data_IF_661905139300
#
_entry.id   IF_661905139300
#
_cell.length_a   1.000
_cell.length_b   1.000
_cell.length_c   1.000
_cell.angle_alpha   90.00
_cell.angle_beta   90.00
_cell.angle_gamma   90.00
#
_symmetry.space_group_name_H-M   'P 1'
#
loop_
_entity.id
_entity.type
_entity.pdbx_description
1 polymer ?
#
# COMPACT_ATOMS: atom_id res chain seq x y z
N UNK A 1 30.61 -23.36 21.70
CA UNK A 1 29.36 -22.86 22.39
C UNK A 1 28.85 -23.56 22.92
N UNK A 2 28.67 -23.09 24.57
CA UNK A 2 28.17 -24.23 25.47
C UNK A 2 26.81 -24.01 25.37
N UNK A 3 25.80 -24.73 25.26
CA UNK A 3 24.49 -24.88 24.80
C UNK A 3 23.76 -24.70 26.52
N UNK A 4 23.17 -23.40 26.74
CA UNK A 4 22.54 -23.32 27.67
C UNK A 4 21.45 -23.92 27.93
N UNK A 5 21.14 -25.10 28.47
CA UNK A 5 20.41 -25.62 29.43
C UNK A 5 19.48 -24.83 30.30
N UNK A 6 18.23 -24.73 29.75
CA UNK A 6 17.52 -23.39 30.53
C UNK A 6 15.93 -23.23 29.45
N UNK A 7 14.77 -22.36 30.18
CA UNK A 7 14.19 -22.17 29.43
C UNK A 7 14.27 -20.61 29.30
N UNK A 8 14.51 -19.93 27.80
CA UNK A 8 14.66 -18.37 27.55
C UNK A 8 13.85 -17.48 28.02
N UNK A 9 13.50 -16.84 28.78
CA UNK A 9 12.58 -15.84 28.57
C UNK A 9 12.62 -14.47 27.83
N UNK A 10 12.24 -14.08 26.77
CA UNK A 10 11.87 -12.94 26.36
C UNK A 10 10.38 -12.61 26.80
N UNK A 11 10.76 -11.27 27.35
CA UNK A 11 9.73 -10.04 27.69
C UNK A 11 9.71 -9.47 26.62
N UNK A 12 8.30 -9.33 25.54
CA UNK A 12 8.21 -9.37 24.91
C UNK A 12 6.65 -8.49 25.16
N UNK A 13 6.60 -6.71 25.33
CA UNK A 13 5.73 -6.18 25.64
C UNK A 13 4.52 -6.63 24.29
N UNK A 14 3.91 -7.64 24.16
CA UNK A 14 2.73 -8.36 23.26
C UNK A 14 1.47 -7.80 23.26
N UNK A 15 0.65 -6.78 23.04
CA UNK A 15 -0.53 -6.80 22.76
C UNK A 15 -1.20 -8.34 22.50
N UNK A 16 -2.42 -8.66 22.78
CA UNK A 16 -2.70 -10.04 22.59
C UNK A 16 -3.30 -9.71 21.39
N UNK A 17 -2.50 -10.71 20.63
CA UNK A 17 -2.73 -11.19 19.06
C UNK A 17 -4.14 -10.89 18.76
N UNK A 18 -4.61 -9.82 17.96
CA UNK A 18 -6.38 -10.58 17.44
C UNK A 18 -6.42 -11.34 16.70
N UNK A 19 -7.95 -12.06 16.89
CA UNK A 19 -8.77 -13.43 16.12
C UNK A 19 -8.15 -13.07 14.74
N UNK A 20 -7.52 -14.14 14.11
CA UNK A 20 -6.78 -14.17 12.77
C UNK A 20 -8.30 -14.56 11.71
N UNK A 21 -9.15 -13.22 11.32
CA UNK A 21 -10.11 -13.78 10.41
C UNK A 21 -9.39 -14.38 8.86
N UNK A 22 -9.39 -15.48 8.57
CA UNK A 22 -8.47 -15.67 7.21
C UNK A 22 -10.12 -16.20 6.12
N UNK A 23 -9.80 -15.03 5.57
CA UNK A 23 -11.04 -14.83 4.40
C UNK A 23 -10.18 -15.19 3.12
N UNK A 24 -10.91 -15.97 2.09
CA UNK A 24 -10.01 -16.17 0.76
C UNK A 24 -10.44 -15.23 0.14
N UNK A 25 -11.19 -14.18 0.36
CA UNK A 25 -11.72 -13.09 -0.40
C UNK A 25 -10.60 -12.19 -0.81
N UNK A 26 -9.70 -11.90 -2.25
CA UNK A 26 -9.25 -11.05 -2.44
C UNK A 26 -10.03 -9.34 -2.39
N UNK A 27 -8.59 -8.95 -1.89
CA UNK A 27 -9.20 -7.11 -1.81
C UNK A 27 -8.64 -6.79 -2.99
N UNK A 28 -9.28 -5.83 -3.61
CA UNK A 28 -8.89 -4.47 -4.77
C UNK A 28 -8.86 -3.75 -4.44
N UNK A 29 -8.54 -2.94 -4.54
CA UNK A 29 -7.89 -1.22 -3.93
C UNK A 29 -7.32 -0.70 -5.30
N UNK A 30 -8.30 0.08 -5.61
CA UNK A 30 -7.77 1.34 -6.76
C UNK A 30 -7.45 2.32 -6.04
N UNK A 31 -5.81 2.78 -6.56
CA UNK A 31 -5.32 3.41 -5.90
C UNK A 31 -4.77 4.61 -6.45
N UNK A 32 -4.68 6.01 -5.86
CA UNK A 32 -4.01 7.18 -6.75
C UNK A 32 -3.22 7.41 -5.58
N UNK A 33 -1.67 7.89 -6.53
CA UNK A 33 -0.81 8.30 -5.38
C UNK A 33 -0.93 9.87 -5.94
N UNK A 34 -0.86 10.73 -5.33
CA UNK A 34 -0.06 11.90 -6.01
C UNK A 34 1.41 12.11 -5.75
N UNK A 35 1.55 13.06 -7.34
CA UNK A 35 2.93 13.05 -7.28
C UNK A 35 3.50 11.56 -8.16
N UNK A 36 2.96 10.45 -8.24
CA UNK A 36 3.91 9.14 -8.38
C UNK A 36 3.67 8.57 -9.90
N UNK A 37 4.47 9.14 -10.56
CA UNK A 37 4.41 8.56 -12.32
C UNK A 37 4.70 7.30 -12.21
N UNK A 38 4.00 6.96 -13.27
CA UNK A 38 4.28 5.35 -14.24
C UNK A 38 5.74 4.92 -13.54
N UNK A 39 6.45 5.63 -14.30
CA UNK A 39 8.02 4.87 -14.22
C UNK A 39 8.46 4.71 -12.64
N UNK A 40 7.92 5.73 -11.53
CA UNK A 40 8.47 5.45 -10.34
C UNK A 40 7.96 4.41 -9.79
N UNK A 41 6.89 3.71 -10.38
CA UNK A 41 6.09 2.50 -9.92
C UNK A 41 6.64 1.39 -10.28
N UNK A 42 6.62 1.26 -11.57
CA UNK A 42 7.14 0.30 -12.76
C UNK A 42 8.62 -0.08 -11.85
N UNK A 43 9.22 1.09 -12.00
CA UNK A 43 10.97 1.00 -11.36
C UNK A 43 10.87 0.28 -10.40
N UNK A 44 10.13 1.12 -8.88
CA UNK A 44 10.45 -0.01 -7.87
C UNK A 44 9.85 -1.27 -7.95
N UNK A 45 9.01 -1.43 -8.57
CA UNK A 45 8.50 -3.16 -8.76
C UNK A 45 9.54 -3.57 -9.90
N UNK A 46 10.55 -3.62 -10.62
CA UNK A 46 11.63 -3.64 -11.00
C UNK A 46 11.59 -4.07 -12.65
N UNK A 47 10.47 -3.69 -13.19
CA UNK A 47 9.80 -3.37 -14.83
C UNK A 47 10.61 -3.10 -15.32
N UNK A 48 11.31 -3.16 -16.05
CA UNK A 48 10.67 -1.68 -17.44
C UNK A 48 9.57 -1.46 -18.08
N UNK A 49 9.75 -0.15 -18.27
CA UNK A 49 8.12 1.05 -18.42
C UNK A 49 7.42 0.31 -19.55
N UNK A 50 6.02 -0.17 -18.72
CA UNK A 50 4.79 -0.48 -19.41
C UNK A 50 4.42 0.68 -20.39
N UNK A 51 3.18 0.89 -21.63
CA UNK A 51 2.47 1.99 -21.60
C UNK A 51 1.15 2.22 -20.61
N UNK A 52 0.60 0.68 -20.43
CA UNK A 52 -0.54 0.92 -19.21
C UNK A 52 0.22 0.81 -18.11
N UNK A 53 -1.25 1.22 -16.92
CA UNK A 53 -1.16 2.02 -15.84
C UNK A 53 -0.60 0.15 -14.82
N UNK A 54 -0.21 0.36 -14.08
CA UNK A 54 0.14 -0.97 -13.32
C UNK A 54 -1.25 -1.33 -12.57
N UNK A 55 -1.03 -2.40 -12.42
CA UNK A 55 -2.26 -3.99 -11.56
C UNK A 55 -1.22 -4.67 -10.88
N UNK A 56 -1.17 -4.66 -9.31
CA UNK A 56 0.18 -5.44 -8.96
C UNK A 56 -1.17 -6.42 -7.87
N UNK A 57 -0.55 -7.50 -7.99
CA UNK A 57 -0.94 -8.06 -6.58
C UNK A 57 0.39 -8.76 -5.86
N UNK A 58 -0.44 -8.55 -4.53
CA UNK A 58 0.56 -8.80 -3.38
C UNK A 58 0.07 -10.09 -2.65
N UNK A 59 0.69 -11.16 -2.56
CA UNK A 59 0.33 -12.56 -1.10
C UNK A 59 -0.23 -12.32 0.17
N UNK A 60 0.40 -10.84 0.50
CA UNK A 60 -0.02 -10.37 1.97
C UNK A 60 0.15 -8.89 1.90
N UNK A 61 -1.07 -7.89 3.00
CA UNK A 61 -0.74 -6.93 3.31
C UNK A 61 0.27 -5.87 3.66
N UNK A 62 1.60 -6.64 3.97
CA UNK A 62 3.07 -6.50 4.79
C UNK A 62 3.58 -6.11 3.53
N UNK A 63 3.84 -6.67 2.42
CA UNK A 63 4.12 -6.62 1.40
C UNK A 63 4.06 -5.39 0.77
N UNK A 64 2.42 -5.61 0.88
CA UNK A 64 1.77 -4.11 -0.14
C UNK A 64 1.82 -3.11 0.29
N UNK A 65 1.84 -3.12 1.96
CA UNK A 65 2.38 -1.83 3.16
C UNK A 65 3.73 -1.73 2.82
N UNK A 66 5.03 -2.44 2.61
CA UNK A 66 6.39 -2.51 2.53
C UNK A 66 6.49 -1.51 1.22
N UNK A 67 6.36 -1.85 0.07
CA UNK A 67 5.77 -1.42 -1.14
C UNK A 67 5.51 -0.21 -1.31
N UNK A 68 4.56 0.55 -1.00
CA UNK A 68 3.81 1.59 -0.57
C UNK A 68 4.68 2.49 0.09
N UNK A 69 5.23 1.82 1.33
CA UNK A 69 6.10 2.91 2.20
C UNK A 69 7.21 3.23 1.51
N UNK A 70 8.01 2.25 1.07
CA UNK A 70 9.13 2.67 0.37
C UNK A 70 8.94 3.82 -0.75
N UNK A 71 8.05 3.45 -1.42
CA UNK A 71 8.02 4.55 -2.90
C UNK A 71 7.57 5.96 -2.21
N UNK A 72 6.67 5.55 -1.29
CA UNK A 72 6.65 7.24 -0.37
C UNK A 72 7.70 7.88 -0.04
N UNK A 73 8.71 7.24 0.66
CA UNK A 73 9.65 7.67 1.56
C UNK A 73 10.78 7.79 0.05
N UNK A 74 11.34 6.85 -1.05
CA UNK A 74 12.04 6.82 -2.14
C UNK A 74 11.65 8.65 -2.57
N UNK A 75 10.50 8.61 -3.12
CA UNK A 75 9.78 9.85 -4.08
C UNK A 75 9.42 11.11 -2.95
N UNK A 76 9.81 10.87 -1.94
CA UNK A 76 8.91 12.42 -0.97
C UNK A 76 8.07 12.33 -1.47
N UNK A 77 6.83 11.65 -1.34
CA UNK A 77 5.37 11.90 -1.39
C UNK A 77 4.86 12.07 -0.11
N UNK A 78 3.81 12.97 -0.41
CA UNK A 78 2.94 13.75 0.43
C UNK A 78 1.69 12.82 0.56
N UNK A 79 1.10 12.10 -0.02
CA UNK A 79 0.35 11.08 0.07
C UNK A 79 0.01 9.94 0.68
N UNK A 80 -0.84 9.70 2.16
CA UNK A 80 -0.23 8.57 2.62
C UNK A 80 -1.67 7.96 2.75
N UNK A 81 -2.96 8.38 2.17
CA UNK A 81 -4.38 7.71 2.29
C UNK A 81 -4.29 6.53 1.61
N UNK A 82 -3.41 5.87 0.62
CA UNK A 82 -3.24 4.05 0.44
C UNK A 82 -2.26 3.83 1.96
N UNK A 83 -2.03 3.97 2.09
CA UNK A 83 -0.78 3.73 3.25
C UNK A 83 -1.38 3.24 4.38
N UNK A 84 -2.59 4.42 4.85
CA UNK A 84 -3.44 4.00 6.11
C UNK A 84 -4.27 3.59 6.03
N UNK A 85 -4.65 3.12 4.38
CA UNK A 85 -6.17 2.16 4.37
C UNK A 85 -5.56 0.63 4.72
N UNK A 86 -4.31 0.37 3.96
CA UNK A 86 -2.99 -0.61 4.54
C UNK A 86 -2.93 -0.88 5.47
N UNK A 87 -2.94 0.09 5.96
CA UNK A 87 -2.53 -0.41 8.39
C UNK A 87 -3.88 -0.58 8.56
N UNK A 88 -4.57 -0.15 8.19
CA UNK A 88 -6.59 -0.31 8.54
C UNK A 88 -6.47 -2.06 8.46
N UNK A 89 -6.29 -2.71 7.07
CA UNK A 89 -6.50 -3.95 6.69
C UNK A 89 -5.00 -4.42 7.40
N UNK A 90 -4.23 -4.50 7.65
CA UNK A 90 -2.72 -4.99 8.15
C UNK A 90 -3.66 -4.99 9.96
N UNK A 91 -4.20 -4.13 10.27
CA UNK A 91 -4.58 -4.18 11.77
C UNK A 91 -5.82 -5.10 12.06
N UNK A 92 -6.74 -5.40 11.14
CA UNK A 92 -7.48 -6.57 11.45
C UNK A 92 -7.16 -7.90 11.03
N UNK A 93 -5.37 -7.71 10.72
CA UNK A 93 -5.07 -9.13 10.71
C UNK A 93 -6.15 -10.08 9.62
N UNK A 94 -6.31 -9.71 8.60
CA UNK A 94 -6.47 -10.65 7.42
C UNK A 94 -5.49 -10.93 6.83
N UNK A 95 -5.63 -12.66 6.28
CA UNK A 95 -4.81 -12.82 5.52
C UNK A 95 -5.37 -13.51 4.17
N UNK A 96 -5.61 -12.05 2.87
CA UNK A 96 -5.77 -11.88 2.12
C UNK A 96 -5.35 -11.10 0.59
N UNK A 97 -5.26 -11.77 -0.11
CA UNK A 97 -4.69 -11.09 -1.72
C UNK A 97 -5.04 -9.99 -1.76
N UNK A 98 -3.70 -8.78 -1.64
CA UNK A 98 -4.28 -7.38 -1.99
C UNK A 98 -4.21 -6.82 -4.08
N UNK A 99 -4.78 -6.60 -4.50
CA UNK A 99 -4.92 -6.11 -5.90
C UNK A 99 -4.53 -4.65 -5.92
N UNK A 100 -3.74 -4.16 -5.75
CA UNK A 100 -3.34 -2.24 -6.38
C UNK A 100 -3.37 -1.95 -7.81
N UNK A 101 -4.76 -1.36 -7.92
CA UNK A 101 -4.39 -0.41 -9.10
C UNK A 101 -4.23 0.72 -9.27
N UNK A 102 -3.42 0.66 -9.74
CA UNK A 102 -3.15 2.50 -10.08
C UNK A 102 -3.75 3.41 -11.21
N UNK A 103 -4.79 4.37 -10.41
CA UNK A 103 -5.62 4.97 -11.72
C UNK A 103 -4.23 6.80 -11.80
N UNK A 104 -4.29 7.12 -13.00
CA UNK A 104 -4.14 8.60 -13.23
C UNK A 104 -4.99 9.26 -12.88
N UNK A 105 -4.31 9.92 -11.99
CA UNK A 105 -5.36 11.48 -11.82
C UNK A 105 -5.98 12.03 -13.32
N UNK A 106 -7.17 12.13 -13.10
CA UNK A 106 -7.60 13.22 -14.81
C UNK A 106 -7.54 14.83 -14.27
N UNK A 107 -6.99 15.19 -14.86
CA UNK A 107 -6.29 16.65 -15.16
C UNK A 107 -8.16 17.35 -14.83
N UNK A 108 -8.68 17.79 -14.01
CA UNK A 108 -9.95 18.78 -14.24
C UNK A 108 -9.45 19.73 -15.00
N UNK A 109 -9.45 20.25 -16.35
CA UNK A 109 -9.84 21.37 -16.89
C UNK A 109 -11.35 21.65 -16.49
N UNK A 110 -11.83 22.41 -15.60
CA UNK A 110 -13.40 22.95 -15.41
C UNK A 110 -12.76 24.11 -14.84
N UNK A 111 -11.67 25.22 -15.86
CA UNK A 111 -12.58 26.76 -15.82
C UNK A 111 -14.22 26.61 -15.66
N UNK A 112 -14.43 26.46 -14.66
CA UNK A 112 -16.19 26.89 -14.76
C UNK A 112 -16.16 28.79 -14.58
N UNK A 113 -15.84 29.19 -15.56
CA UNK A 113 -16.29 30.58 -15.98
C UNK A 113 -17.50 31.20 -15.55
N UNK A 114 -17.96 31.21 -14.37
CA UNK A 114 -18.82 31.52 -14.40
C UNK A 114 -18.75 33.07 -14.70
N UNK A 115 -19.14 33.47 -15.54
CA UNK A 115 -19.43 34.80 -16.14
C UNK A 115 -20.76 35.29 -15.75
N UNK A 116 -20.78 35.90 -14.65
CA UNK A 116 -22.27 36.59 -14.36
C UNK A 116 -22.31 37.17 -15.09
N UNK A 117 -23.34 37.17 -16.38
CA UNK A 117 -23.68 38.53 -16.69
C UNK A 117 -25.23 38.18 -16.61
N UNK A 118 -25.45 40.18 -16.31
CA UNK A 118 -26.72 40.36 -16.20
C UNK A 118 -26.65 40.68 -14.87
#
# INVERSE_FOLDING_TARGET
MPAQFGVNFNISNGAASPIKVQSDTPLGIAACLRGASKEMIYTKAGYESVEAMPIFAFSSVSKAKEFVSDLIKENNLQDFRLLDTLECIHLQNVSNVIILSFLKKAKKSLQLTLRRGF
#
